data_IF_696605844011
#
_entry.id   IF_696605844011
#
_cell.length_a   1.000
_cell.length_b   1.000
_cell.length_c   1.000
_cell.angle_alpha   90.00
_cell.angle_beta   90.00
_cell.angle_gamma   90.00
#
_symmetry.space_group_name_H-M   'P 1'
#
loop_
_entity.id
_entity.type
_entity.pdbx_description
1 polymer ?
#
# COMPACT_ATOMS: atom_id res chain seq x y z
N UNK A 1 4.91 -14.62 -13.95
CA UNK A 1 4.42 -14.73 -12.69
C UNK A 1 3.73 -12.72 -12.88
N UNK A 2 2.45 -13.45 -12.20
CA UNK A 2 1.56 -12.27 -12.48
C UNK A 2 1.40 -11.70 -10.38
N UNK A 3 0.97 -10.37 -10.89
CA UNK A 3 0.65 -9.88 -9.66
C UNK A 3 -1.17 -9.94 -9.20
N UNK A 4 -1.89 -10.28 -8.21
CA UNK A 4 -2.87 -10.00 -7.93
C UNK A 4 -2.96 -9.69 -6.35
N UNK A 5 -4.15 -8.83 -6.51
CA UNK A 5 -4.75 -7.84 -5.39
C UNK A 5 -5.56 -8.40 -4.29
N UNK A 6 -5.85 -8.98 -3.19
CA UNK A 6 -6.29 -9.72 -2.40
C UNK A 6 -7.07 -8.50 -1.50
N UNK A 7 -8.66 -8.41 -1.49
CA UNK A 7 -8.88 -7.82 -0.57
C UNK A 7 -9.80 -8.82 0.20
N UNK A 8 -9.81 -8.79 1.87
CA UNK A 8 -10.13 -9.41 3.17
C UNK A 8 -10.80 -8.47 3.73
N UNK A 9 -11.77 -9.13 4.46
CA UNK A 9 -12.69 -8.65 5.33
C UNK A 9 -12.43 -9.90 6.74
N UNK A 10 -12.11 -9.00 7.81
CA UNK A 10 -11.47 -10.21 8.55
C UNK A 10 -12.02 -9.50 10.20
N UNK A 11 -12.22 -10.61 11.36
CA UNK A 11 -12.65 -10.06 12.49
C UNK A 11 -11.50 -9.44 13.01
N UNK A 12 -12.14 -8.32 13.54
CA UNK A 12 -11.12 -7.07 14.53
C UNK A 12 -10.47 -7.70 15.60
N UNK A 13 -9.88 -9.42 15.93
CA UNK A 13 -8.70 -9.44 16.93
C UNK A 13 -7.79 -9.90 16.83
N UNK A 14 -7.14 -10.39 18.06
CA UNK A 14 -5.84 -10.03 18.03
C UNK A 14 -5.26 -11.31 17.37
N UNK A 15 -3.77 -11.39 16.90
CA UNK A 15 -3.33 -12.38 16.24
C UNK A 15 -4.12 -12.70 14.54
N UNK A 16 -5.00 -12.17 14.32
CA UNK A 16 -5.54 -12.40 13.13
C UNK A 16 -4.26 -12.41 12.05
N UNK A 17 -4.06 -11.07 12.05
CA UNK A 17 -2.84 -10.76 10.53
C UNK A 17 -1.89 -11.67 10.82
N UNK A 18 -1.20 -11.69 12.20
CA UNK A 18 -0.04 -13.00 12.55
C UNK A 18 -0.63 -14.52 12.00
N UNK A 19 -1.99 -15.02 11.84
CA UNK A 19 -2.06 -16.38 11.13
C UNK A 19 -2.37 -16.27 9.61
N UNK A 20 -3.03 -15.25 9.21
CA UNK A 20 -2.72 -14.74 7.67
C UNK A 20 -1.21 -14.85 7.30
N UNK A 21 -0.71 -13.77 7.95
CA UNK A 21 0.87 -13.86 7.32
C UNK A 21 1.72 -15.67 7.52
N UNK A 22 1.18 -16.06 8.05
CA UNK A 22 1.43 -17.44 8.99
C UNK A 22 1.64 -18.72 7.68
N UNK A 23 0.25 -18.70 7.32
CA UNK A 23 -0.45 -19.26 6.46
C UNK A 23 0.23 -19.13 5.38
N UNK A 24 0.49 -17.82 4.87
CA UNK A 24 1.86 -17.07 3.38
C UNK A 24 3.10 -17.64 3.41
N UNK A 25 3.60 -17.67 4.99
CA UNK A 25 5.11 -17.99 5.42
C UNK A 25 5.07 -19.54 5.44
N UNK A 26 4.07 -20.40 5.63
CA UNK A 26 4.22 -21.90 5.93
C UNK A 26 4.12 -22.64 4.14
N UNK A 27 3.23 -22.31 3.16
CA UNK A 27 2.89 -22.31 2.11
C UNK A 27 4.33 -21.63 0.70
N UNK A 28 5.20 -20.69 1.43
CA UNK A 28 6.09 -20.37 0.19
C UNK A 28 5.15 -19.14 -0.17
N UNK A 29 4.39 -18.52 0.04
CA UNK A 29 3.51 -17.50 -0.62
C UNK A 29 4.36 -16.02 -0.37
N UNK A 30 4.34 -15.29 -1.74
CA UNK A 30 5.10 -14.05 -1.70
C UNK A 30 4.01 -13.06 -0.96
N UNK A 31 4.41 -12.45 0.09
CA UNK A 31 3.58 -10.95 0.15
C UNK A 31 4.57 -9.89 -0.29
N UNK A 32 3.97 -9.27 -1.20
CA UNK A 32 4.57 -7.62 -1.96
C UNK A 32 4.49 -6.83 -0.87
N UNK A 33 3.13 -6.43 -0.52
CA UNK A 33 2.43 -5.77 0.47
C UNK A 33 1.57 -5.93 1.07
N UNK A 34 1.42 -5.56 2.51
CA UNK A 34 0.24 -5.81 3.35
C UNK A 34 -0.09 -4.51 3.92
N UNK A 35 -1.74 -3.83 3.98
CA UNK A 35 -2.13 -2.71 4.40
C UNK A 35 -3.31 -3.38 5.36
N UNK A 36 -3.77 -3.03 6.31
CA UNK A 36 -4.53 -3.00 7.32
C UNK A 36 -4.97 -2.22 8.24
N UNK A 37 -6.71 -1.81 8.24
CA UNK A 37 -7.01 -0.71 9.12
C UNK A 37 -8.37 -0.96 9.24
N UNK A 38 -8.67 -0.76 10.86
CA UNK A 38 -10.40 -0.92 11.22
C UNK A 38 -11.50 -0.35 10.29
N UNK A 39 -12.47 -1.08 9.46
CA UNK A 39 -13.30 -0.83 8.96
C UNK A 39 -14.36 0.25 9.72
N UNK A 40 -15.13 0.82 8.91
CA UNK A 40 -16.45 1.52 9.49
C UNK A 40 -17.19 0.96 11.20
N UNK A 41 -16.89 -0.15 10.58
CA UNK A 41 -17.72 -1.50 11.75
C UNK A 41 -16.36 -1.92 12.65
N UNK A 42 -16.54 -1.53 14.02
CA UNK A 42 -14.94 -1.57 14.75
C UNK A 42 -14.90 -3.56 15.21
N UNK A 43 -16.04 -4.03 14.94
CA UNK A 43 -15.68 -5.77 14.88
C UNK A 43 -14.45 -6.37 13.35
N UNK A 44 -14.92 -5.79 12.49
CA UNK A 44 -13.85 -6.22 11.30
C UNK A 44 -12.57 -4.96 11.10
N UNK A 45 -12.09 -5.45 10.41
CA UNK A 45 -10.71 -5.07 9.79
C UNK A 45 -10.10 -5.24 8.03
N UNK A 46 -10.44 -4.62 7.44
CA UNK A 46 -9.92 -4.63 6.15
C UNK A 46 -8.04 -4.90 5.72
N UNK A 47 -8.03 -6.26 5.07
CA UNK A 47 -6.48 -6.08 4.36
C UNK A 47 -6.69 -6.51 3.51
N UNK A 48 -5.82 -5.56 3.02
CA UNK A 48 -5.16 -5.68 1.58
C UNK A 48 -4.01 -5.98 1.21
N UNK A 49 -4.06 -7.73 0.40
CA UNK A 49 -3.01 -8.40 0.41
C UNK A 49 -2.09 -8.41 -1.53
N UNK A 50 -1.06 -7.67 -1.49
CA UNK A 50 -0.80 -7.60 -3.06
C UNK A 50 0.18 -8.71 -2.81
N UNK A 51 0.18 -9.40 -4.05
CA UNK A 51 0.76 -11.03 -3.68
C UNK A 51 1.34 -11.09 -5.25
N UNK A 52 2.26 -12.27 -5.27
CA UNK A 52 2.52 -12.29 -6.71
C UNK A 52 3.30 -14.52 -6.71
N UNK A 53 2.25 -14.94 -7.82
CA UNK A 53 2.96 -16.13 -8.49
C UNK A 53 2.45 -16.62 -9.95
N UNK A 54 2.37 -17.62 -9.66
CA UNK A 54 1.39 -18.01 -11.37
C UNK A 54 -0.23 -18.30 -10.53
N UNK A 55 -0.69 -18.46 -11.98
CA UNK A 55 -1.96 -19.07 -12.07
C UNK A 55 -2.33 -19.83 -10.72
N UNK A 56 -2.09 -21.04 -10.31
CA UNK A 56 -2.39 -22.20 -9.68
C UNK A 56 -1.56 -21.66 -8.08
N UNK A 57 -0.94 -20.85 -7.96
CA UNK A 57 -0.55 -20.95 -6.92
C UNK A 57 -1.43 -19.34 -5.95
N UNK A 58 -1.76 -18.47 -7.36
CA UNK A 58 -2.94 -17.42 -6.84
C UNK A 58 -4.25 -18.10 -6.19
N UNK A 59 -4.80 -19.18 -6.95
CA UNK A 59 -6.13 -19.47 -6.89
C UNK A 59 -5.98 -20.13 -5.60
N UNK A 60 -4.84 -21.16 -5.26
CA UNK A 60 -4.43 -21.66 -4.03
C UNK A 60 -4.52 -20.45 -2.50
N UNK A 61 -3.94 -19.71 -2.85
CA UNK A 61 -4.21 -18.58 -1.89
C UNK A 61 -5.49 -18.29 -1.97
N UNK A 62 -6.33 -18.02 -2.37
CA UNK A 62 -7.55 -17.40 -2.13
C UNK A 62 -8.56 -18.29 -1.62
N UNK A 63 -8.34 -19.79 -1.71
CA UNK A 63 -8.85 -20.94 -1.40
C UNK A 63 -8.60 -20.99 0.12
N UNK A 64 -7.72 -21.05 0.18
CA UNK A 64 -6.24 -21.69 1.70
C UNK A 64 -6.92 -20.53 3.01
N UNK A 65 -7.00 -19.09 1.97
CA UNK A 65 -6.70 -17.78 3.19
C UNK A 65 -8.82 -17.75 3.32
N UNK A 66 -9.54 -18.60 2.37
CA UNK A 66 -10.79 -17.53 2.73
C UNK A 66 -11.24 -18.91 3.71
N UNK A 67 -10.77 -20.19 4.09
CA UNK A 67 -10.82 -21.17 4.69
C UNK A 67 -10.34 -20.56 6.21
N UNK A 68 -9.85 -19.75 6.31
CA UNK A 68 -9.33 -19.13 7.94
C UNK A 68 -10.27 -18.53 8.65
N UNK A 69 -10.79 -19.26 10.09
CA UNK A 69 -12.03 -19.03 10.82
C UNK A 69 -12.17 -17.17 10.89
N UNK A 70 -11.21 -16.40 11.11
CA UNK A 70 -11.52 -14.83 11.06
C UNK A 70 -11.63 -14.57 9.85
N UNK A 71 -11.58 -15.18 8.77
CA UNK A 71 -11.55 -14.43 7.22
C UNK A 71 -13.24 -14.78 7.06
N UNK A 72 -14.00 -13.29 6.98
CA UNK A 72 -15.69 -13.39 6.62
C UNK A 72 -15.64 -12.89 5.13
N UNK A 73 -14.15 -12.59 4.44
CA UNK A 73 -14.41 -12.43 3.10
C UNK A 73 -13.75 -12.20 2.44
N UNK A 74 -12.93 -12.41 0.93
CA UNK A 74 -12.32 -12.63 0.38
C UNK A 74 -12.85 -12.08 -0.88
N UNK A 75 -11.57 -11.67 -1.26
CA UNK A 75 -11.90 -10.78 -3.18
C UNK A 75 -10.81 -10.77 -3.55
N UNK A 76 -10.72 -11.28 -4.99
CA UNK A 76 -9.55 -10.44 -5.87
C UNK A 76 -9.96 -8.87 -6.16
N UNK A 77 -9.39 -8.23 -6.12
CA UNK A 77 -9.59 -6.99 -6.76
C UNK A 77 -9.36 -6.71 -8.28
N UNK A 78 -9.95 -6.87 -9.21
CA UNK A 78 -9.66 -6.34 -10.82
C UNK A 78 -8.73 -5.15 -11.08
N UNK A 79 -7.91 -4.91 -11.80
CA UNK A 79 -7.22 -3.52 -11.82
C UNK A 79 -7.93 -2.42 -12.63
N UNK A 80 -8.75 -3.35 -13.66
CA UNK A 80 -9.78 -2.17 -14.35
C UNK A 80 -11.27 -1.86 -13.89
N UNK A 81 -11.47 -2.25 -12.39
CA UNK A 81 -12.70 -2.42 -11.69
C UNK A 81 -12.13 -2.09 -10.65
N UNK A 82 -11.40 -1.42 -10.04
CA UNK A 82 -11.02 -1.03 -8.50
C UNK A 82 -10.11 0.51 -8.81
N UNK A 83 -10.46 1.24 -7.69
CA UNK A 83 -9.45 1.99 -7.26
C UNK A 83 -8.26 1.92 -6.30
N UNK A 84 -7.37 1.69 -6.62
CA UNK A 84 -5.51 1.46 -5.80
C UNK A 84 -5.63 2.46 -4.96
N UNK A 85 -4.43 2.74 -4.32
CA UNK A 85 -3.83 4.05 -3.81
C UNK A 85 -2.72 3.69 -2.70
N UNK A 86 -1.51 4.36 -2.68
CA UNK A 86 -0.43 4.31 -1.74
C UNK A 86 -0.44 5.63 -1.32
N UNK A 87 -0.23 5.84 0.22
CA UNK A 87 0.81 6.64 0.69
C UNK A 87 2.36 6.41 0.69
N UNK A 88 3.13 7.61 0.00
CA UNK A 88 4.57 7.84 0.78
C UNK A 88 5.22 9.14 1.51
N UNK A 89 6.35 8.55 2.18
CA UNK A 89 6.65 9.78 2.68
C UNK A 89 8.10 9.62 2.50
N UNK A 90 8.70 10.59 1.70
CA UNK A 90 10.26 11.14 1.34
C UNK A 90 11.15 11.55 2.25
N UNK A 91 11.84 11.33 2.62
CA UNK A 91 12.87 12.34 3.71
C UNK A 91 14.02 12.50 2.59
N UNK A 92 14.26 13.60 2.67
CA UNK A 92 15.48 14.37 1.47
C UNK A 92 16.47 15.29 2.16
N UNK A 93 17.52 15.12 2.02
CA UNK A 93 18.51 15.72 2.78
C UNK A 93 18.61 17.18 2.42
N UNK A 94 18.90 18.08 3.00
CA UNK A 94 18.84 19.41 2.41
C UNK A 94 20.49 19.85 2.81
N UNK A 95 21.25 19.92 1.78
CA UNK A 95 22.93 20.66 2.46
C UNK A 95 22.72 22.01 2.49
N UNK A 96 22.98 22.90 3.78
CA UNK A 96 23.00 24.02 4.28
C UNK A 96 23.28 25.05 3.11
N UNK A 97 24.37 24.59 2.22
CA UNK A 97 25.10 25.61 1.44
C UNK A 97 24.40 25.69 0.14
N UNK A 98 23.32 24.23 -0.15
CA UNK A 98 22.76 24.83 -1.02
C UNK A 98 21.02 24.51 -1.00
N UNK A 99 20.55 25.34 0.34
CA UNK A 99 19.52 25.03 0.98
C UNK A 99 18.42 25.78 -0.06
N UNK A 100 18.51 26.72 -0.37
CA UNK A 100 17.49 27.27 -1.18
C UNK A 100 17.42 26.12 -2.56
N UNK A 101 18.49 26.05 -3.51
CA UNK A 101 18.67 25.58 -4.90
C UNK A 101 17.58 24.14 -4.36
N UNK A 102 18.07 23.42 -3.06
CA UNK A 102 17.34 21.86 -2.82
C UNK A 102 15.69 22.47 -2.99
N UNK A 103 15.79 23.27 -1.83
CA UNK A 103 14.37 23.19 -1.74
C UNK A 103 13.06 23.73 -2.76
N UNK A 104 13.91 24.81 -3.62
CA UNK A 104 12.95 25.01 -4.95
C UNK A 104 12.92 23.97 -5.55
N UNK A 105 14.03 22.92 -6.10
CA UNK A 105 14.16 22.16 -6.57
C UNK A 105 13.03 20.78 -6.50
N UNK A 106 13.12 20.70 -4.92
CA UNK A 106 11.91 19.68 -4.19
C UNK A 106 10.60 20.36 -4.50
N UNK A 107 10.47 21.45 -4.20
CA UNK A 107 9.18 22.30 -4.29
C UNK A 107 8.52 21.82 -5.75
N UNK A 108 9.49 22.16 -7.20
CA UNK A 108 8.93 22.06 -7.96
C UNK A 108 8.45 20.49 -8.61
N UNK A 109 9.15 19.46 -8.16
CA UNK A 109 9.36 18.36 -8.12
C UNK A 109 8.07 17.71 -7.79
N UNK A 110 7.87 18.22 -7.09
CA UNK A 110 6.15 18.12 -6.05
C UNK A 110 5.12 18.51 -6.43
N UNK A 111 5.34 19.81 -6.37
CA UNK A 111 4.61 20.08 -7.40
C UNK A 111 4.06 19.36 -8.85
N UNK A 112 4.31 19.22 -9.60
CA UNK A 112 4.71 18.42 -10.73
C UNK A 112 3.69 16.88 -10.50
N UNK A 113 3.47 16.23 -9.48
CA UNK A 113 2.95 14.88 -8.81
C UNK A 113 1.66 15.50 -8.04
N UNK A 114 1.99 16.60 -7.80
CA UNK A 114 0.95 16.98 -6.88
C UNK A 114 1.09 16.35 -5.50
N UNK A 115 2.37 16.36 -5.25
CA UNK A 115 3.05 16.15 -4.03
C UNK A 115 2.71 17.10 -2.75
N UNK A 116 3.08 17.13 -1.52
CA UNK A 116 2.98 18.01 -0.65
C UNK A 116 4.86 17.82 0.45
N UNK A 117 4.81 19.10 0.39
CA UNK A 117 5.84 19.27 1.36
C UNK A 117 5.82 19.11 2.80
N UNK A 118 5.56 18.51 3.93
CA UNK A 118 4.90 18.38 5.26
C UNK A 118 6.00 18.59 6.32
N UNK A 119 7.02 18.56 6.18
CA UNK A 119 7.63 19.32 7.25
C UNK A 119 8.97 19.56 6.29
N UNK A 120 9.93 20.92 7.17
CA UNK A 120 11.25 21.68 6.36
C UNK A 120 11.84 21.80 7.53
N UNK A 121 13.19 20.69 7.29
CA UNK A 121 14.14 20.70 8.97
C UNK A 121 15.06 21.99 8.18
N UNK A 122 16.22 22.01 8.93
CA UNK A 122 17.38 22.36 9.10
C UNK A 122 18.33 21.95 7.69
N UNK A 123 18.31 20.86 7.62
CA UNK A 123 18.78 19.87 6.95
C UNK A 123 18.11 18.64 6.38
N UNK A 124 17.01 18.44 6.25
CA UNK A 124 16.05 17.85 5.45
C UNK A 124 14.91 18.09 5.13
N UNK A 125 14.05 17.81 4.26
CA UNK A 125 12.40 17.96 3.68
C UNK A 125 11.64 16.57 4.00
N UNK A 126 10.45 16.35 4.35
CA UNK A 126 9.65 15.52 4.36
C UNK A 126 8.68 15.89 2.66
N UNK A 127 8.51 15.18 2.14
CA UNK A 127 7.52 14.76 1.04
C UNK A 127 6.70 14.20 1.26
N UNK A 128 5.21 14.27 1.21
CA UNK A 128 4.48 13.11 0.88
C UNK A 128 3.78 13.43 -0.27
N UNK A 129 3.08 12.00 -0.57
CA UNK A 129 2.36 11.58 -2.04
C UNK A 129 1.61 10.91 -1.76
N UNK A 130 0.32 10.98 -2.56
CA UNK A 130 -0.54 9.61 -2.44
C UNK A 130 -1.06 9.63 -3.95
N UNK A 131 -0.62 8.63 -4.42
CA UNK A 131 -1.50 7.92 -5.94
C UNK A 131 -1.24 6.47 -6.03
N UNK A 132 -1.69 6.17 -7.46
CA UNK A 132 -1.45 4.81 -7.62
C UNK A 132 -0.07 4.39 -7.48
N UNK A 133 -0.16 2.73 -7.96
CA UNK A 133 1.31 2.35 -7.63
C UNK A 133 2.64 2.73 -8.39
N UNK A 134 1.89 3.17 -9.90
CA UNK A 134 3.32 3.42 -11.50
C UNK A 134 3.30 4.51 -10.81
N UNK A 135 2.47 5.47 -10.31
CA UNK A 135 2.84 7.09 -10.12
C UNK A 135 3.84 7.14 -8.63
N UNK A 136 3.39 6.24 -7.76
CA UNK A 136 4.47 6.34 -6.46
C UNK A 136 5.89 5.58 -7.12
N UNK A 137 5.80 4.66 -7.91
CA UNK A 137 6.99 4.24 -8.03
C UNK A 137 8.07 5.59 -8.90
N UNK A 138 7.07 6.06 -9.86
CA UNK A 138 7.75 7.21 -10.87
C UNK A 138 8.51 8.53 -9.97
N UNK A 139 7.48 8.44 -8.69
CA UNK A 139 7.99 9.57 -8.04
C UNK A 139 9.81 9.11 -7.24
N UNK A 140 9.12 8.40 -6.48
CA UNK A 140 10.56 7.31 -5.88
C UNK A 140 11.85 7.52 -6.74
N UNK A 141 11.28 6.76 -7.85
CA UNK A 141 12.81 6.86 -8.72
C UNK A 141 13.15 8.55 -9.10
N UNK A 142 12.40 9.52 -9.58
CA UNK A 142 12.70 11.10 -9.64
C UNK A 142 13.51 11.59 -8.49
N UNK A 143 12.84 11.43 -7.27
CA UNK A 143 13.81 11.68 -6.19
C UNK A 143 15.13 11.65 -5.81
N UNK A 144 14.94 9.94 -5.57
CA UNK A 144 16.08 8.66 -5.59
C UNK A 144 17.00 8.98 -6.81
N UNK A 145 16.84 9.64 -8.19
CA UNK A 145 17.79 10.06 -8.86
C UNK A 145 18.60 11.88 -8.85
N UNK A 146 17.36 12.66 -8.05
CA UNK A 146 17.73 13.59 -8.38
C UNK A 146 18.66 14.76 -6.79
N UNK A 147 18.13 13.80 -6.06
CA UNK A 147 18.39 14.18 -4.22
C UNK A 147 18.82 12.99 -3.55
N UNK A 148 19.52 13.16 -2.51
CA UNK A 148 19.90 12.44 -1.73
C UNK A 148 18.69 12.09 -0.76
N UNK A 149 18.04 10.47 -0.88
CA UNK A 149 17.37 10.32 -0.04
C UNK A 149 17.69 9.71 1.45
N UNK A 150 17.31 10.32 2.30
CA UNK A 150 17.78 9.75 3.47
C UNK A 150 16.83 8.21 4.33
N UNK A 151 15.95 8.70 3.78
CA UNK A 151 14.38 7.52 4.68
C UNK A 151 13.48 7.40 3.61
N UNK A 152 12.87 6.35 3.27
CA UNK A 152 11.25 6.24 2.70
C UNK A 152 10.17 5.33 3.62
N UNK A 153 9.30 5.75 3.70
CA UNK A 153 8.18 4.92 4.57
C UNK A 153 7.44 5.16 3.42
N UNK A 154 6.59 3.82 2.44
CA UNK A 154 5.32 3.44 2.29
C UNK A 154 4.94 2.29 2.78
N UNK A 155 2.88 2.83 2.66
CA UNK A 155 1.92 1.74 3.28
C UNK A 155 1.80 0.66 1.96
N UNK A 156 2.15 0.54 1.21
CA UNK A 156 1.64 -0.78 0.44
C UNK A 156 0.29 -0.10 -0.37
N UNK A 157 -0.86 -1.01 -1.81
CA UNK A 157 -1.40 -0.62 -1.65
C UNK A 157 -2.76 -0.95 -1.31
N UNK A 158 -3.78 -0.10 -0.58
CA UNK A 158 -4.98 -0.05 0.03
C UNK A 158 -5.93 -0.04 -1.85
N UNK A 159 -7.14 -0.35 -1.73
CA UNK A 159 -7.86 -0.73 -2.92
C UNK A 159 -9.51 -0.75 -2.49
N UNK A 160 -10.32 -0.77 -3.56
CA UNK A 160 -11.55 -1.18 -3.49
C UNK A 160 -12.07 -1.06 -4.73
N UNK A 161 -12.85 -2.19 -5.06
CA UNK A 161 -14.02 -2.37 -5.82
C UNK A 161 -14.59 -1.25 -5.97
N UNK A 162 -15.10 -0.91 -7.69
CA UNK A 162 -16.17 0.18 -8.24
C UNK A 162 -17.30 -0.67 -7.91
N UNK A 163 -17.98 0.38 -8.15
CA UNK A 163 -19.64 -0.21 -8.46
C UNK A 163 -20.24 -0.83 -7.16
N UNK A 164 -21.87 -0.51 -6.79
CA UNK A 164 -22.42 -1.34 -5.80
C UNK A 164 -22.22 -2.80 -5.32
N UNK A 165 -22.48 -3.60 -6.66
CA UNK A 165 -22.32 -4.98 -6.97
C UNK A 165 -20.76 -5.44 -6.38
N UNK A 166 -19.89 -4.52 -5.75
CA UNK A 166 -18.44 -4.96 -5.28
C UNK A 166 -18.32 -4.75 -4.13
N UNK A 167 -19.85 -4.61 -3.63
CA UNK A 167 -19.62 -4.08 -1.67
C UNK A 167 -19.68 -5.47 -1.06
N UNK A 168 -18.90 -5.39 -0.16
CA UNK A 168 -19.14 -6.56 1.12
C UNK A 168 -19.93 -6.66 2.33
N UNK A 169 -20.93 -6.59 2.24
CA UNK A 169 -21.97 -6.81 3.51
C UNK A 169 -21.67 -8.19 4.34
N UNK A 170 -21.80 -7.74 5.30
CA UNK A 170 -22.02 -9.14 6.72
C UNK A 170 -23.66 -8.93 7.49
N UNK A 171 -24.16 -9.82 7.03
CA UNK A 171 -25.75 -9.69 7.47
C UNK A 171 -25.53 -10.18 8.71
N UNK A 172 -26.27 -9.60 10.05
CA UNK A 172 -25.91 -9.40 11.49
C UNK A 172 -26.94 -10.72 11.89
#
# INVERSE_FOLDING_TARGET
MQKKVFQLLVDNTSGVLSRIAGLFSRRGYNIESITAGVTADPRFTRITIVTSGDDDILEQIEKQVGKLVDVRDIKELDPDDSVYRELVLVKVKVDPEKRLEIRQGVEFLANNFRAKIIDVGAENLIVEFTGNHSKVNVLIQRFTEEYEVLELARTGITGLGRGIENVTYIED
#
